data_IF_923760986676
#
_entry.id   IF_923760986676
#
_cell.length_a   1.000
_cell.length_b   1.000
_cell.length_c   1.000
_cell.angle_alpha   90.00
_cell.angle_beta   90.00
_cell.angle_gamma   90.00
#
_symmetry.space_group_name_H-M   'P 1'
#
loop_
_entity.id
_entity.type
_entity.pdbx_description
1 polymer ?
#
# COMPACT_ATOMS: atom_id res chain seq x y z
N UNK A 1 -17.24 -26.32 -24.85
CA UNK A 1 -18.40 -25.39 -25.36
C UNK A 1 -19.34 -24.35 -24.31
N UNK A 2 -19.80 -25.08 -22.89
CA UNK A 2 -20.61 -23.47 -22.35
C UNK A 2 -19.47 -22.57 -21.57
N UNK A 3 -18.03 -22.63 -21.10
CA UNK A 3 -17.43 -21.88 -20.57
C UNK A 3 -17.09 -20.93 -21.94
N UNK A 4 -16.38 -21.67 -23.00
CA UNK A 4 -16.06 -21.46 -23.68
C UNK A 4 -16.92 -20.02 -24.16
N UNK A 5 -18.03 -20.26 -24.44
CA UNK A 5 -19.33 -19.21 -25.41
C UNK A 5 -19.74 -18.45 -24.03
N UNK A 6 -19.78 -18.48 -22.87
CA UNK A 6 -19.99 -17.66 -21.66
C UNK A 6 -18.61 -16.39 -21.50
N UNK A 7 -17.61 -16.62 -22.31
CA UNK A 7 -15.76 -16.04 -22.21
C UNK A 7 -15.90 -14.95 -23.87
N UNK A 8 -16.61 -15.58 -24.60
CA UNK A 8 -16.78 -15.32 -25.81
C UNK A 8 -18.15 -13.93 -25.91
N UNK A 9 -19.07 -13.95 -25.04
CA UNK A 9 -19.78 -12.91 -24.51
C UNK A 9 -19.87 -11.98 -23.82
N UNK A 10 -18.70 -13.00 -22.57
CA UNK A 10 -18.09 -11.34 -21.67
C UNK A 10 -17.26 -10.18 -22.69
N UNK A 11 -16.41 -11.26 -23.77
CA UNK A 11 -16.06 -9.95 -24.47
C UNK A 11 -15.99 -9.50 -25.53
N UNK A 12 -17.42 -9.57 -26.07
CA UNK A 12 -18.25 -9.20 -27.04
C UNK A 12 -18.90 -7.55 -26.06
N UNK A 13 -19.08 -8.11 -24.57
CA UNK A 13 -19.80 -6.93 -24.18
C UNK A 13 -18.80 -5.75 -23.78
N UNK A 14 -17.53 -6.43 -23.66
CA UNK A 14 -16.54 -5.04 -23.06
C UNK A 14 -16.03 -4.54 -24.32
N UNK A 15 -16.16 -5.28 -25.23
CA UNK A 15 -15.36 -4.72 -26.41
C UNK A 15 -16.62 -3.96 -27.14
N UNK A 16 -18.02 -4.23 -27.07
CA UNK A 16 -18.87 -2.88 -27.76
C UNK A 16 -18.89 -2.04 -26.86
N UNK A 17 -18.48 -2.02 -25.43
CA UNK A 17 -18.63 -0.84 -24.51
C UNK A 17 -17.65 0.09 -24.86
N UNK A 18 -16.47 -0.20 -25.29
CA UNK A 18 -15.04 0.40 -25.35
C UNK A 18 -14.70 0.48 -26.75
N UNK A 19 -15.23 -0.21 -27.98
CA UNK A 19 -14.57 0.08 -29.32
C UNK A 19 -13.08 -0.64 -29.28
N UNK A 20 -12.80 -1.46 -28.45
CA UNK A 20 -11.55 -2.01 -27.88
C UNK A 20 -10.67 -2.58 -29.48
N UNK A 21 -11.48 -2.72 -30.63
CA UNK A 21 -10.86 -3.09 -32.13
C UNK A 21 -9.69 -1.58 -32.12
N UNK A 22 -10.24 -0.30 -31.50
CA UNK A 22 -9.26 0.56 -32.21
C UNK A 22 -8.50 1.17 -31.46
N UNK A 23 -8.07 -0.22 -30.29
CA UNK A 23 -6.91 0.38 -29.58
C UNK A 23 -5.84 -0.59 -30.04
N UNK A 24 -4.32 -0.12 -29.82
CA UNK A 24 -3.05 -0.68 -30.57
C UNK A 24 -2.97 -2.15 -29.76
N UNK A 25 -3.27 -2.01 -28.11
CA UNK A 25 -2.95 -2.95 -27.75
C UNK A 25 -4.06 -4.02 -27.83
N UNK A 26 -5.18 -4.27 -28.27
CA UNK A 26 -6.03 -5.24 -27.93
C UNK A 26 -5.64 -6.87 -28.07
N UNK A 27 -5.01 -7.02 -29.00
CA UNK A 27 -4.55 -8.25 -29.15
C UNK A 27 -4.12 -8.91 -27.99
N UNK A 28 -3.48 -8.13 -26.96
CA UNK A 28 -2.02 -8.37 -25.93
C UNK A 28 -3.59 -8.55 -24.69
N UNK A 29 -4.54 -7.39 -24.77
CA UNK A 29 -5.52 -7.71 -23.97
C UNK A 29 -5.96 -9.24 -23.52
N UNK A 30 -6.46 -9.69 -25.11
CA UNK A 30 -7.08 -10.95 -25.75
C UNK A 30 -6.54 -11.93 -25.19
N UNK A 31 -4.93 -12.18 -25.59
CA UNK A 31 -4.14 -13.28 -25.14
C UNK A 31 -3.85 -13.17 -23.50
N UNK A 32 -3.77 -11.90 -22.60
CA UNK A 32 -3.70 -11.82 -21.39
C UNK A 32 -4.81 -12.44 -20.27
N UNK A 33 -6.12 -12.47 -20.90
CA UNK A 33 -7.42 -12.96 -20.57
C UNK A 33 -7.77 -14.40 -20.65
N UNK A 34 -6.90 -14.45 -21.82
CA UNK A 34 -7.29 -16.22 -22.18
C UNK A 34 -6.85 -16.83 -21.18
N UNK A 35 -7.66 -17.90 -21.38
CA UNK A 35 -7.35 -18.65 -20.00
C UNK A 35 -7.56 -18.90 -18.59
N UNK A 36 -8.05 -17.20 -18.12
CA UNK A 36 -8.26 -16.84 -17.14
C UNK A 36 -9.77 -16.58 -16.64
N UNK A 37 -10.07 -17.16 -15.54
CA UNK A 37 -11.59 -16.02 -15.02
C UNK A 37 -11.54 -14.99 -14.56
N UNK A 38 -11.91 -14.01 -14.97
CA UNK A 38 -12.05 -12.60 -14.24
C UNK A 38 -13.72 -12.24 -14.47
N UNK A 39 -13.85 -11.22 -13.40
CA UNK A 39 -15.11 -10.65 -12.95
C UNK A 39 -15.36 -9.61 -14.08
N UNK A 40 -16.70 -9.29 -14.21
CA UNK A 40 -16.32 -8.13 -15.15
C UNK A 40 -16.17 -7.01 -14.85
N UNK A 41 -15.94 -6.55 -13.51
CA UNK A 41 -15.33 -5.28 -13.02
C UNK A 41 -13.73 -5.25 -13.64
N UNK A 42 -12.91 -6.55 -12.90
CA UNK A 42 -11.76 -6.77 -13.27
C UNK A 42 -11.19 -6.82 -14.69
N UNK A 43 -12.04 -7.58 -15.49
CA UNK A 43 -12.13 -7.31 -16.91
C UNK A 43 -11.83 -5.98 -17.34
N UNK A 44 -12.86 -5.00 -16.82
CA UNK A 44 -12.71 -3.22 -16.98
C UNK A 44 -11.53 -2.49 -16.93
N UNK A 45 -10.97 -2.89 -15.35
CA UNK A 45 -9.91 -2.42 -15.25
C UNK A 45 -8.49 -2.80 -15.54
N UNK A 46 -8.64 -4.07 -16.49
CA UNK A 46 -7.54 -4.93 -17.34
C UNK A 46 -7.55 -4.13 -18.45
N UNK A 47 -9.09 -3.97 -19.31
CA UNK A 47 -8.90 -3.25 -20.56
C UNK A 47 -8.29 -1.80 -20.12
N UNK A 48 -8.76 -1.23 -19.16
CA UNK A 48 -8.25 0.36 -18.64
C UNK A 48 -6.49 0.22 -18.88
N UNK A 49 -5.74 -0.62 -18.65
CA UNK A 49 -4.99 -0.58 -18.32
C UNK A 49 -4.19 -0.22 -19.56
N UNK A 50 -4.65 -1.97 -20.37
CA UNK A 50 -3.51 -1.53 -21.83
C UNK A 50 -4.62 -0.67 -22.54
N UNK A 51 -5.76 -0.07 -22.33
CA UNK A 51 -5.56 0.97 -23.43
C UNK A 51 -4.45 2.21 -22.50
N UNK A 52 -4.40 2.45 -21.54
CA UNK A 52 -3.23 3.35 -21.28
C UNK A 52 -1.94 2.64 -21.54
N UNK A 53 -1.45 1.79 -22.37
CA UNK A 53 -0.37 1.72 -23.14
C UNK A 53 0.30 0.46 -22.34
N UNK A 54 -0.40 -0.19 -20.99
CA UNK A 54 0.36 -0.99 -19.73
C UNK A 54 1.11 -2.52 -20.31
N UNK A 55 1.77 -2.71 -20.04
CA UNK A 55 2.29 -3.99 -20.97
C UNK A 55 1.36 -4.75 -19.97
N UNK A 56 1.76 -6.53 -19.91
CA UNK A 56 1.62 -7.59 -19.51
C UNK A 56 1.90 -7.81 -17.94
N UNK A 57 3.30 -7.86 -17.67
CA UNK A 57 3.48 -7.37 -16.37
C UNK A 57 3.06 -6.38 -15.44
N UNK A 58 2.73 -5.12 -15.78
CA UNK A 58 2.38 -4.16 -15.14
C UNK A 58 0.59 -4.32 -14.62
N UNK A 59 -0.05 -4.88 -16.00
CA UNK A 59 -1.50 -5.62 -15.16
C UNK A 59 -1.06 -6.88 -14.65
N UNK A 60 -0.24 -7.36 -14.68
CA UNK A 60 -0.17 -8.91 -13.60
C UNK A 60 0.19 -8.14 -12.51
N UNK A 61 0.72 -6.86 -11.96
CA UNK A 61 0.71 -6.11 -10.92
C UNK A 61 -0.51 -6.03 -10.63
N UNK A 62 -1.30 -5.42 -11.11
CA UNK A 62 -2.85 -4.98 -11.02
C UNK A 62 -3.58 -6.14 -10.05
N UNK A 63 -3.41 -7.04 -10.91
CA UNK A 63 -4.78 -8.29 -10.76
C UNK A 63 -3.57 -9.16 -9.57
N UNK A 64 -2.69 -9.20 -9.09
CA UNK A 64 -2.04 -9.76 -7.96
C UNK A 64 -2.75 -9.22 -6.42
N UNK A 65 -3.11 -8.26 -6.33
CA UNK A 65 -3.97 -8.04 -5.34
C UNK A 65 -5.14 -8.39 -4.90
N UNK A 66 -5.61 -9.44 -6.16
CA UNK A 66 -6.92 -10.07 -5.85
C UNK A 66 -7.98 -9.56 -6.41
N UNK A 67 -9.07 -10.45 -6.51
CA UNK A 67 -10.71 -9.83 -7.09
C UNK A 67 -10.98 -8.63 -6.08
N UNK A 68 -10.15 -7.60 -5.84
CA UNK A 68 -10.84 -6.27 -5.29
C UNK A 68 -10.18 -5.10 -6.21
N UNK A 69 -11.72 -4.91 -6.50
CA UNK A 69 -11.80 -2.91 -6.96
C UNK A 69 -11.16 -2.31 -6.86
N UNK A 70 -11.08 -1.74 -5.78
CA UNK A 70 -10.22 -0.75 -5.06
C UNK A 70 -8.90 -0.44 -5.28
N UNK A 71 -8.42 -2.13 -4.36
CA UNK A 71 -7.18 -2.16 -4.96
C UNK A 71 -6.75 -2.05 -5.90
N UNK A 72 -7.21 -2.78 -6.47
CA UNK A 72 -6.89 -2.70 -8.39
C UNK A 72 -6.60 -1.67 -8.99
N UNK A 73 -7.58 -0.82 -8.87
CA UNK A 73 -7.74 0.60 -8.55
C UNK A 73 -6.83 1.07 -8.83
N UNK A 74 -6.57 1.55 -7.47
CA UNK A 74 -4.88 1.57 -6.07
C UNK A 74 -3.69 1.05 -7.08
N UNK A 75 -3.52 0.20 -6.99
CA UNK A 75 -2.02 0.14 -8.66
C UNK A 75 -1.99 0.49 -9.77
N UNK A 76 -3.33 0.64 -10.43
CA UNK A 76 -3.62 1.32 -11.86
C UNK A 76 -3.02 2.37 -11.82
N UNK A 77 -3.35 2.88 -10.74
CA UNK A 77 -3.06 4.75 -10.55
C UNK A 77 -1.87 5.10 -10.00
N UNK A 78 -1.42 3.73 -9.56
CA UNK A 78 0.42 4.07 -8.60
C UNK A 78 1.07 3.88 -10.28
N UNK A 79 0.73 2.90 -10.99
CA UNK A 79 1.74 2.16 -12.16
C UNK A 79 1.73 3.31 -13.20
N UNK A 80 0.54 4.17 -13.50
CA UNK A 80 0.21 5.64 -14.43
C UNK A 80 0.87 7.13 -13.51
N UNK A 81 0.95 7.41 -12.47
CA UNK A 81 2.10 7.72 -11.50
C UNK A 81 3.09 7.65 -11.43
N UNK A 82 3.94 6.45 -12.26
CA UNK A 82 5.40 6.23 -12.37
C UNK A 82 5.75 5.79 -10.77
N UNK A 83 4.90 4.93 -10.15
CA UNK A 83 5.47 4.93 -8.66
C UNK A 83 5.76 3.33 -8.57
N UNK A 84 6.44 3.20 -7.38
CA UNK A 84 6.86 1.41 -7.19
C UNK A 84 5.94 0.81 -6.38
N UNK A 85 4.75 0.70 -7.38
CA UNK A 85 3.96 -0.54 -6.98
C UNK A 85 4.42 -1.44 -5.74
N UNK A 86 5.36 -2.21 -6.24
CA UNK A 86 5.76 -3.17 -5.58
C UNK A 86 5.91 -3.50 -4.31
N UNK A 87 6.05 -1.94 -4.01
CA UNK A 87 5.50 -2.20 -2.05
C UNK A 87 4.20 -2.14 -1.48
N UNK A 88 3.25 -2.16 -2.67
CA UNK A 88 1.70 -2.24 -1.73
C UNK A 88 1.28 -3.16 -3.05
N UNK A 89 1.38 -3.46 -3.83
CA UNK A 89 0.73 -4.62 -4.71
C UNK A 89 0.76 -5.71 -4.03
N UNK A 90 0.27 -6.06 -2.84
CA UNK A 90 -0.07 -6.97 -2.26
C UNK A 90 -1.77 -7.18 -1.60
N UNK A 91 -2.12 -8.66 -1.96
CA UNK A 91 -3.12 -8.92 -1.43
C UNK A 91 -3.86 -8.98 0.04
N UNK A 92 -2.63 -8.92 0.81
CA UNK A 92 -2.50 -9.15 2.56
C UNK A 92 -2.08 -7.77 2.81
N UNK A 93 -2.26 -6.88 2.58
CA UNK A 93 -2.92 -5.57 2.65
C UNK A 93 -4.21 -5.05 2.76
N UNK A 94 -4.89 -4.49 3.94
CA UNK A 94 -5.95 -3.24 3.53
C UNK A 94 -5.69 -2.49 3.13
N UNK A 95 -7.18 -1.79 2.09
CA UNK A 95 -7.03 -0.84 1.44
C UNK A 95 -6.32 0.23 1.45
N UNK A 96 -6.13 0.31 3.25
CA UNK A 96 -6.21 1.79 4.11
C UNK A 96 -4.60 1.56 4.09
N UNK A 97 -4.35 0.53 4.15
CA UNK A 97 -2.76 0.38 4.44
C UNK A 97 -1.69 0.84 2.79
N UNK A 98 -2.32 0.30 1.93
CA UNK A 98 -2.22 0.65 0.48
C UNK A 98 -2.35 1.98 0.10
N UNK A 99 -3.43 2.51 0.79
CA UNK A 99 -3.40 4.27 0.34
C UNK A 99 -2.30 4.46 1.47
N UNK A 100 -1.92 4.61 2.65
CA UNK A 100 -1.09 5.22 3.07
C UNK A 100 0.73 5.03 2.42
N UNK A 101 0.46 4.02 1.87
CA UNK A 101 2.09 3.30 1.26
C UNK A 101 2.09 4.54 0.31
N UNK A 102 0.92 4.43 -0.62
CA UNK A 102 0.67 4.64 -1.86
C UNK A 102 0.62 6.53 -1.69
N UNK A 103 0.40 6.80 -0.50
CA UNK A 103 0.45 8.61 -0.21
C UNK A 103 2.12 8.65 0.14
N UNK A 104 2.72 7.70 0.73
CA UNK A 104 4.16 7.93 1.36
C UNK A 104 5.23 7.86 0.14
N UNK A 105 4.85 7.39 -0.74
CA UNK A 105 5.77 7.17 -2.55
C UNK A 105 5.32 8.09 -3.00
N UNK A 106 4.09 8.96 -3.35
CA UNK A 106 3.88 10.20 -3.57
C UNK A 106 4.52 11.18 -3.07
N UNK A 107 4.95 11.70 -1.99
CA UNK A 107 5.02 11.94 -1.03
C UNK A 107 7.33 11.94 -0.74
N UNK A 108 7.58 11.30 -1.38
CA UNK A 108 9.01 10.57 -1.64
C UNK A 108 9.32 10.23 -0.11
N UNK A 109 8.44 9.80 0.67
CA UNK A 109 8.68 8.91 2.14
C UNK A 109 9.27 7.75 1.67
N UNK A 110 10.13 7.48 3.02
CA UNK A 110 11.24 6.08 3.30
C UNK A 110 10.02 5.07 3.70
N UNK A 111 8.95 4.42 2.49
CA UNK A 111 7.49 3.56 2.43
C UNK A 111 8.26 2.49 3.37
N UNK A 112 9.81 2.12 2.81
CA UNK A 112 10.21 0.99 3.35
C UNK A 112 9.75 0.56 5.18
N UNK A 113 10.05 1.46 5.37
CA UNK A 113 9.74 1.46 7.22
C UNK A 113 8.48 1.17 7.75
N UNK A 114 7.38 1.00 6.95
CA UNK A 114 5.94 0.86 7.07
C UNK A 114 4.96 0.09 6.19
N UNK A 115 5.90 -0.42 5.01
CA UNK A 115 5.27 -0.61 3.66
C UNK A 115 5.01 -2.25 3.91
N UNK A 116 4.31 -3.01 5.34
CA UNK A 116 4.39 -4.33 5.58
C UNK A 116 3.04 -4.40 6.37
N UNK A 117 2.14 -6.04 5.94
CA UNK A 117 0.90 -5.89 6.49
C UNK A 117 0.89 -6.01 8.01
N UNK A 118 1.89 -6.42 9.01
CA UNK A 118 1.97 -6.44 9.97
C UNK A 118 1.99 -5.68 10.74
N UNK A 119 2.41 -4.31 10.37
CA UNK A 119 1.57 -2.89 10.92
C UNK A 119 0.32 -2.55 10.56
N UNK A 120 -0.10 -2.30 12.09
CA UNK A 120 -1.85 -2.04 12.10
C UNK A 120 -1.73 -0.42 10.88
N UNK A 121 -2.42 0.11 11.08
CA UNK A 121 -3.42 1.58 9.97
C UNK A 121 -3.12 2.66 11.11
N UNK A 122 -3.00 2.47 12.59
CA UNK A 122 -2.14 3.27 13.60
C UNK A 122 -0.87 3.90 13.76
N UNK A 123 -0.38 2.03 13.61
CA UNK A 123 0.94 2.40 13.61
C UNK A 123 1.99 3.04 12.19
N UNK A 124 1.18 2.46 11.36
CA UNK A 124 1.89 2.78 9.98
C UNK A 124 1.59 4.81 10.10
N UNK A 125 0.75 5.05 10.26
CA UNK A 125 0.20 6.77 10.54
C UNK A 125 1.04 7.24 11.44
N UNK A 126 1.85 6.41 12.60
CA UNK A 126 3.36 7.16 13.48
C UNK A 126 4.06 7.03 12.44
N UNK A 127 4.66 6.12 12.15
CA UNK A 127 5.93 5.51 11.37
C UNK A 127 5.79 7.16 10.45
N UNK A 128 5.16 7.15 9.30
CA UNK A 128 4.68 8.47 8.18
C UNK A 128 4.80 9.85 9.36
N UNK A 129 4.17 9.92 10.27
CA UNK A 129 4.42 11.46 11.06
C UNK A 129 5.74 11.35 11.55
N UNK A 130 6.50 10.69 12.05
CA UNK A 130 7.85 10.66 12.23
C UNK A 130 9.15 10.99 10.86
N UNK A 131 8.67 10.19 10.01
CA UNK A 131 9.33 10.66 8.59
C UNK A 131 8.92 12.18 7.70
N UNK A 132 7.68 12.55 7.85
CA UNK A 132 7.06 14.06 7.30
C UNK A 132 8.28 15.20 8.44
N UNK A 133 7.79 14.84 10.03
CA UNK A 133 9.03 15.53 10.85
C UNK A 133 10.25 15.03 11.20
N UNK A 134 10.93 14.47 10.21
CA UNK A 134 12.34 14.25 10.34
C UNK A 134 13.06 13.35 11.73
N UNK A 135 12.10 12.55 12.26
CA UNK A 135 12.53 11.96 13.56
C UNK A 135 13.21 10.70 12.84
N UNK A 136 13.84 10.27 14.04
CA UNK A 136 14.24 9.09 13.77
C UNK A 136 13.93 7.99 13.95
N UNK A 137 13.04 7.41 13.17
CA UNK A 137 11.82 6.67 12.62
C UNK A 137 12.73 5.02 13.34
N UNK A 138 13.80 5.12 12.85
CA UNK A 138 14.58 3.44 13.50
C UNK A 138 14.26 3.40 14.28
N UNK A 139 14.14 4.38 15.13
CA UNK A 139 14.31 4.22 16.76
C UNK A 139 13.00 3.49 17.09
N UNK A 140 11.62 3.49 16.52
CA UNK A 140 10.30 3.31 17.14
C UNK A 140 9.58 2.27 16.02
N UNK A 141 9.85 1.93 15.34
CA UNK A 141 9.34 1.29 13.86
C UNK A 141 9.37 -0.13 13.93
N UNK A 142 9.36 -0.73 14.98
CA UNK A 142 8.94 -2.02 15.45
C UNK A 142 7.39 -1.83 15.59
N UNK A 143 6.63 -3.21 14.99
CA UNK A 143 5.10 -3.54 15.02
C UNK A 143 5.12 -4.30 16.30
N UNK A 144 6.15 -4.55 17.43
CA UNK A 144 5.75 -4.55 18.52
C UNK A 144 5.67 -4.20 19.31
N UNK A 145 6.12 -2.94 19.45
CA UNK A 145 5.38 -1.61 19.66
C UNK A 145 4.19 -1.39 19.76
N UNK A 146 2.81 -1.30 20.57
CA UNK A 146 1.84 -0.68 20.31
C UNK A 146 1.80 0.74 19.95
N UNK A 147 0.75 1.32 19.34
CA UNK A 147 0.71 2.25 19.00
C UNK A 147 0.61 3.63 19.95
N UNK A 148 0.65 3.21 20.66
CA UNK A 148 0.36 3.90 22.69
C UNK A 148 1.70 4.04 22.85
N UNK A 149 2.49 3.00 22.49
CA UNK A 149 3.97 3.29 23.11
C UNK A 149 5.01 3.87 22.01
N UNK A 150 4.54 3.95 20.87
CA UNK A 150 5.13 4.57 19.48
C UNK A 150 4.99 6.04 19.86
N UNK A 151 3.21 6.49 20.46
CA UNK A 151 3.07 7.67 20.42
C UNK A 151 4.56 8.36 21.91
N UNK A 152 4.94 7.35 22.66
CA UNK A 152 5.39 8.19 23.99
C UNK A 152 6.59 8.15 23.23
N UNK A 153 7.37 6.84 22.39
CA UNK A 153 8.80 7.16 22.10
C UNK A 153 9.01 8.41 20.75
N UNK A 154 7.77 8.84 20.20
CA UNK A 154 8.03 9.76 19.23
C UNK A 154 7.90 11.05 20.26
N UNK A 155 6.82 11.39 20.92
CA UNK A 155 7.26 12.57 22.37
C UNK A 155 8.16 12.83 23.15
N UNK A 156 9.38 11.42 23.15
CA UNK A 156 10.46 11.67 23.44
C UNK A 156 11.55 12.21 22.40
N UNK A 157 10.96 11.94 21.59
CA UNK A 157 12.06 12.23 20.08
C UNK A 157 11.86 13.70 20.06
N UNK A 158 10.66 14.28 19.71
CA UNK A 158 9.99 15.69 19.61
C UNK A 158 10.85 16.62 20.86
N UNK A 159 10.89 15.88 22.15
CA UNK A 159 11.43 16.50 22.98
C UNK A 159 12.73 16.45 23.54
N UNK A 160 13.86 16.22 22.28
CA UNK A 160 15.04 16.06 22.20
C UNK A 160 15.66 15.41 23.63
N UNK A 161 15.25 14.03 24.14
CA UNK A 161 15.30 13.37 25.13
C UNK A 161 16.16 12.21 24.61
N UNK A 162 16.93 11.65 25.00
CA UNK A 162 17.59 9.90 25.08
C UNK A 162 16.55 9.01 25.14
N UNK A 163 16.10 8.66 23.75
CA UNK A 163 14.96 7.28 24.39
C UNK A 163 15.30 5.97 24.31
N UNK A 164 16.83 5.65 24.44
CA UNK A 164 17.39 4.52 24.23
C UNK A 164 16.76 3.67 25.77
N UNK A 165 16.35 3.91 26.75
CA UNK A 165 15.61 3.52 27.94
C UNK A 165 13.90 3.26 27.57
N UNK A 166 13.99 3.95 26.71
CA UNK A 166 12.10 3.49 26.22
C UNK A 166 12.05 2.70 25.31
N UNK A 167 12.90 1.99 24.49
CA UNK A 167 12.89 1.37 23.64
C UNK A 167 13.11 -0.16 24.51
N UNK A 168 11.90 -0.14 24.89
CA UNK A 168 11.85 -1.65 25.36
C UNK A 168 10.37 -1.93 25.44
N UNK A 169 9.56 -2.50 24.55
CA UNK A 169 8.38 -3.17 24.20
C UNK A 169 7.59 -3.97 25.25
N UNK A 170 8.52 -4.32 26.24
CA UNK A 170 7.75 -4.23 27.63
C UNK A 170 6.99 -3.74 28.72
N UNK A 171 7.55 -2.33 28.61
CA UNK A 171 7.21 -1.15 29.32
C UNK A 171 6.00 -1.06 29.02
N UNK A 172 5.27 -0.56 30.06
CA UNK A 172 4.02 -0.03 29.99
C UNK A 172 3.86 1.46 29.34
N UNK A 173 2.72 1.76 29.06
CA UNK A 173 2.57 3.36 28.87
C UNK A 173 3.03 4.23 29.98
N UNK A 174 2.43 4.07 31.07
CA UNK A 174 2.78 4.62 32.32
C UNK A 174 3.85 4.73 32.85
N UNK A 175 4.61 3.78 32.92
CA UNK A 175 6.15 2.83 32.53
C UNK A 175 6.97 4.27 31.87
N UNK A 176 6.71 4.32 30.41
CA UNK A 176 7.35 5.17 29.74
C UNK A 176 6.78 6.80 29.97
N UNK A 177 5.85 7.20 30.16
CA UNK A 177 5.54 8.11 30.83
C UNK A 177 6.35 8.63 31.72
N UNK A 178 6.43 7.71 33.36
CA UNK A 178 7.35 8.00 34.00
C UNK A 178 8.64 8.55 33.96
N UNK A 179 9.49 7.54 33.48
CA UNK A 179 10.79 7.48 32.65
C UNK A 179 10.97 8.45 32.22
N UNK A 180 9.90 8.65 30.82
CA UNK A 180 10.60 10.14 30.18
C UNK A 180 10.09 11.64 30.64
N UNK A 181 9.18 11.56 31.77
CA UNK A 181 9.39 12.69 33.05
C UNK A 181 10.55 12.96 33.61
N UNK A 182 11.09 11.93 34.42
CA UNK A 182 12.54 11.91 34.79
C UNK A 182 13.97 12.30 33.40
N UNK A 183 13.36 11.87 33.00
CA UNK A 183 14.57 12.29 31.53
C UNK A 183 14.46 13.78 31.40
N UNK A 184 13.56 14.53 31.23
CA UNK A 184 12.88 15.86 31.32
C UNK A 184 14.00 16.73 32.48
N UNK A 185 13.70 16.32 33.48
CA UNK A 185 13.63 16.91 34.46
C UNK A 185 15.85 16.80 34.63
N UNK A 186 16.59 15.71 33.91
CA UNK A 186 17.48 15.62 34.14
C UNK A 186 17.99 16.71 32.97
N UNK A 187 17.35 17.02 32.14
CA UNK A 187 18.05 17.93 30.94
C UNK A 187 17.99 18.73 31.07
N UNK A 188 17.10 19.54 32.20
CA UNK A 188 17.09 20.94 32.53
C UNK A 188 18.46 21.66 33.53
#
# INVERSE_FOLDING_TARGET
MKEENKMEIQLVYIVEGYKFKEYKNAANFEEFIKNKNFKEYELRIIADAFKENLNSEDVEKIVKVGPDSAKMKLVLKGILENLDVDFYANKELAIEQMELIHYGLVNNLKVEYYANPIYTIKQMKAIIYGLINNLKVESYNDHKYTFEQMKELIDGLEKGLNIKILQNEKLTVDEMKQIKSRLMKLKK
#
